data_IF_088149289506
#
_entry.id   IF_088149289506
#
_cell.length_a   1.000
_cell.length_b   1.000
_cell.length_c   1.000
_cell.angle_alpha   90.00
_cell.angle_beta   90.00
_cell.angle_gamma   90.00
#
_symmetry.space_group_name_H-M   'P 1'
#
loop_
_entity.id
_entity.type
_entity.pdbx_description
1 polymer ?
#
# COMPACT_ATOMS: atom_id res chain seq x y z
N UNK A 1 -48.62 57.07 39.25
CA UNK A 1 -48.00 55.92 40.55
C UNK A 1 -48.00 54.52 39.80
N UNK A 2 -49.59 54.20 39.80
CA UNK A 2 -49.49 52.36 39.10
C UNK A 2 -49.15 52.39 37.69
N UNK A 3 -49.02 52.82 36.92
CA UNK A 3 -48.02 52.79 35.29
C UNK A 3 -46.83 52.68 35.86
N UNK A 4 -45.93 53.70 36.49
CA UNK A 4 -44.50 53.49 36.99
C UNK A 4 -44.19 52.39 37.71
N UNK A 5 -44.86 51.63 38.48
CA UNK A 5 -44.57 50.18 39.13
C UNK A 5 -44.95 49.13 38.44
N UNK A 6 -46.05 49.47 37.41
CA UNK A 6 -45.92 48.28 36.28
C UNK A 6 -44.66 48.54 35.10
N UNK A 7 -44.19 49.29 34.84
CA UNK A 7 -42.92 49.68 34.39
C UNK A 7 -41.96 49.04 34.87
N UNK A 8 -41.48 49.24 36.00
CA UNK A 8 -40.34 48.60 37.00
C UNK A 8 -40.95 46.78 37.24
N UNK A 9 -42.02 46.38 36.92
CA UNK A 9 -42.21 45.15 37.23
C UNK A 9 -42.05 44.33 35.81
N UNK A 10 -42.14 45.19 34.77
CA UNK A 10 -41.51 44.25 33.55
C UNK A 10 -39.98 44.64 33.01
N UNK A 11 -39.58 45.91 33.40
CA UNK A 11 -38.61 45.55 33.62
C UNK A 11 -37.49 44.56 34.31
N UNK A 12 -37.85 44.49 35.45
CA UNK A 12 -37.00 43.44 36.52
C UNK A 12 -37.84 41.75 35.44
N UNK A 13 -38.83 41.48 34.80
CA UNK A 13 -38.94 40.46 34.21
C UNK A 13 -38.03 40.39 32.99
N UNK A 14 -37.94 41.26 32.34
CA UNK A 14 -36.88 41.51 31.27
C UNK A 14 -35.67 40.82 31.93
N UNK A 15 -34.79 41.35 33.00
CA UNK A 15 -33.62 41.41 33.44
C UNK A 15 -33.19 40.01 33.63
N UNK A 16 -34.45 39.12 34.18
CA UNK A 16 -34.44 38.07 34.93
C UNK A 16 -34.78 37.04 33.68
N UNK A 17 -35.19 37.16 32.61
CA UNK A 17 -35.22 36.94 31.36
C UNK A 17 -33.85 36.63 30.71
N UNK A 18 -33.38 37.72 30.28
CA UNK A 18 -32.04 38.03 30.06
C UNK A 18 -30.95 37.18 30.62
N UNK A 19 -31.12 36.98 32.44
CA UNK A 19 -29.70 36.79 33.03
C UNK A 19 -30.02 34.88 33.22
N UNK A 20 -31.19 34.64 32.57
CA UNK A 20 -31.69 33.35 32.38
C UNK A 20 -31.09 32.74 31.27
N UNK A 21 -31.11 33.37 30.46
CA UNK A 21 -31.09 33.16 28.58
C UNK A 21 -29.39 33.14 28.57
N UNK A 22 -28.39 34.21 29.55
CA UNK A 22 -27.15 33.83 29.36
C UNK A 22 -27.17 32.81 30.17
N UNK A 23 -27.36 32.29 31.50
CA UNK A 23 -27.33 31.01 31.97
C UNK A 23 -26.96 29.78 31.45
N UNK A 24 -27.75 29.86 30.64
CA UNK A 24 -28.35 28.62 29.85
C UNK A 24 -27.37 28.50 28.44
N UNK A 25 -27.01 29.77 28.25
CA UNK A 25 -25.82 29.52 27.04
C UNK A 25 -24.25 29.43 27.61
N UNK A 26 -24.04 29.60 28.85
CA UNK A 26 -22.70 29.36 29.48
C UNK A 26 -23.04 27.95 29.86
N UNK A 27 -24.17 27.11 30.25
CA UNK A 27 -24.16 25.94 30.87
C UNK A 27 -23.95 24.90 29.04
N UNK A 28 -24.56 26.03 27.93
CA UNK A 28 -24.20 25.21 26.47
C UNK A 28 -22.60 24.85 26.57
N UNK A 29 -22.24 26.16 26.73
CA UNK A 29 -20.87 26.27 26.30
C UNK A 29 -19.87 25.21 27.31
N UNK A 30 -19.95 25.14 28.45
CA UNK A 30 -19.70 24.32 29.33
C UNK A 30 -19.78 22.66 29.08
N UNK A 31 -20.77 22.32 28.39
CA UNK A 31 -20.94 20.97 27.74
C UNK A 31 -20.20 20.98 26.53
N UNK A 32 -20.31 21.45 25.50
CA UNK A 32 -19.56 21.69 24.38
C UNK A 32 -18.04 21.53 24.93
N UNK A 33 -17.40 22.36 25.81
CA UNK A 33 -15.56 22.36 26.07
C UNK A 33 -15.89 20.61 26.71
N UNK A 34 -16.60 20.14 28.18
CA UNK A 34 -16.27 19.02 28.19
C UNK A 34 -16.69 18.05 27.21
N UNK A 35 -17.18 17.98 26.23
CA UNK A 35 -17.64 16.94 25.21
C UNK A 35 -16.16 16.99 24.62
N UNK A 36 -15.46 18.18 24.06
CA UNK A 36 -14.17 18.48 23.56
C UNK A 36 -13.19 17.48 24.11
N UNK A 37 -13.27 17.96 25.30
CA UNK A 37 -12.19 17.35 26.46
C UNK A 37 -12.16 15.79 26.47
N UNK A 38 -13.24 15.10 26.35
CA UNK A 38 -13.55 13.95 26.25
C UNK A 38 -13.07 12.96 24.95
N UNK A 39 -13.21 13.88 23.83
CA UNK A 39 -12.78 13.64 22.40
C UNK A 39 -11.52 13.72 22.23
N UNK A 40 -10.82 14.85 22.81
CA UNK A 40 -9.48 14.56 23.28
C UNK A 40 -8.83 13.57 23.81
N UNK A 41 -9.21 12.83 24.74
CA UNK A 41 -8.81 12.04 25.39
C UNK A 41 -8.98 10.37 24.71
N UNK A 42 -10.18 10.72 24.23
CA UNK A 42 -10.39 9.68 23.36
C UNK A 42 -9.23 9.38 22.14
N UNK A 43 -9.23 10.67 21.78
CA UNK A 43 -8.06 10.36 20.25
C UNK A 43 -6.76 9.69 20.89
N UNK A 44 -6.32 10.67 22.44
CA UNK A 44 -5.01 10.03 23.02
C UNK A 44 -4.79 8.83 23.44
N UNK A 45 -5.58 8.09 23.90
CA UNK A 45 -6.19 6.80 23.97
C UNK A 45 -5.49 5.76 22.69
N UNK A 46 -6.40 6.54 21.58
CA UNK A 46 -6.44 5.61 20.35
C UNK A 46 -5.09 5.76 20.10
N UNK A 47 -3.97 6.76 19.85
CA UNK A 47 -2.88 7.03 19.84
C UNK A 47 -1.88 6.32 20.69
N UNK A 48 -2.08 6.12 21.52
CA UNK A 48 -1.45 5.20 22.90
C UNK A 48 -1.53 3.95 22.44
N UNK A 49 -2.81 3.01 22.30
CA UNK A 49 -2.86 1.88 21.86
C UNK A 49 -2.47 1.02 20.45
N UNK A 50 -2.01 2.23 19.11
CA UNK A 50 -1.80 2.27 17.83
C UNK A 50 0.14 2.16 17.94
N UNK A 51 0.19 3.09 18.97
CA UNK A 51 2.03 3.02 19.75
C UNK A 51 2.16 1.58 19.92
N UNK A 52 1.61 1.05 20.84
CA UNK A 52 1.65 -0.31 21.33
C UNK A 52 1.29 -1.40 20.32
N UNK A 53 0.63 -1.19 19.86
CA UNK A 53 1.15 -2.25 18.60
C UNK A 53 1.87 -1.97 17.76
N UNK A 54 2.37 -1.00 17.34
CA UNK A 54 3.65 -0.70 16.64
C UNK A 54 5.02 -1.15 17.04
N UNK A 55 4.89 -1.01 18.67
CA UNK A 55 6.12 -1.81 19.73
C UNK A 55 5.97 -3.88 19.44
N UNK A 56 4.57 -4.47 19.84
CA UNK A 56 4.81 -5.27 19.34
C UNK A 56 5.12 -6.08 18.03
N UNK A 57 4.53 -5.15 16.93
CA UNK A 57 5.50 -5.57 15.62
C UNK A 57 6.52 -5.51 15.15
N UNK A 58 7.17 -4.84 15.68
CA UNK A 58 8.67 -4.30 15.63
C UNK A 58 9.07 -5.18 16.71
N UNK A 59 8.91 -5.66 17.82
CA UNK A 59 9.19 -6.61 18.45
C UNK A 59 9.20 -8.32 17.66
N UNK A 60 8.34 -8.56 17.07
CA UNK A 60 8.18 -10.00 16.40
C UNK A 60 9.26 -9.63 15.14
N UNK A 61 9.28 -8.74 14.31
CA UNK A 61 9.83 -8.58 13.43
C UNK A 61 11.60 -8.56 13.76
N UNK A 62 11.95 -8.19 15.01
CA UNK A 62 13.41 -8.87 14.88
C UNK A 62 13.41 -10.31 15.64
N UNK A 63 12.46 -10.47 16.53
CA UNK A 63 12.15 -12.03 16.63
C UNK A 63 12.38 -12.67 15.21
N UNK A 64 11.79 -12.75 14.26
CA UNK A 64 11.77 -13.01 12.82
C UNK A 64 12.91 -13.03 12.29
N UNK A 65 13.65 -12.14 12.66
CA UNK A 65 15.36 -11.51 12.04
C UNK A 65 16.48 -12.66 12.82
N UNK A 66 16.00 -12.96 14.11
CA UNK A 66 17.33 -13.25 14.47
C UNK A 66 16.54 -15.00 14.43
N UNK A 67 15.38 -15.43 14.42
CA UNK A 67 15.36 -17.01 14.01
C UNK A 67 15.88 -16.91 12.14
N UNK A 68 16.03 -15.98 11.51
CA UNK A 68 16.27 -16.06 10.10
C UNK A 68 18.23 -16.04 10.05
N UNK A 69 18.98 -15.00 10.89
CA UNK A 69 19.84 -15.47 10.80
C UNK A 69 20.64 -16.62 11.50
N UNK A 70 20.30 -17.17 12.37
CA UNK A 70 20.05 -18.50 13.58
C UNK A 70 20.09 -19.57 12.19
N UNK A 71 19.13 -19.79 11.34
CA UNK A 71 19.05 -20.42 10.11
C UNK A 71 20.29 -20.53 9.37
N UNK A 72 20.53 -19.12 8.93
CA UNK A 72 21.52 -19.04 7.64
C UNK A 72 22.80 -19.32 8.33
N UNK A 73 23.43 -19.33 9.98
CA UNK A 73 24.83 -19.62 10.71
C UNK A 73 24.29 -21.21 10.20
N UNK A 74 23.29 -22.02 10.84
CA UNK A 74 23.14 -23.45 10.71
C UNK A 74 23.59 -23.98 9.33
N UNK A 75 22.72 -23.10 8.30
CA UNK A 75 23.53 -23.90 6.99
C UNK A 75 24.70 -23.50 6.42
N UNK A 76 25.51 -22.57 7.14
CA UNK A 76 26.62 -22.34 6.65
C UNK A 76 27.53 -23.23 7.85
N UNK A 77 27.51 -23.85 9.04
CA UNK A 77 27.92 -24.83 9.60
C UNK A 77 27.60 -26.40 8.69
N UNK A 78 26.52 -26.57 8.23
CA UNK A 78 26.37 -27.80 7.22
C UNK A 78 27.35 -27.90 6.06
N UNK A 79 27.74 -26.45 5.23
CA UNK A 79 28.10 -25.98 4.14
C UNK A 79 29.85 -26.65 4.59
N UNK A 80 30.20 -25.67 5.69
CA UNK A 80 31.34 -26.23 5.74
C UNK A 80 31.54 -27.36 6.38
N UNK A 81 31.30 -28.46 7.12
CA UNK A 81 31.38 -29.67 7.36
C UNK A 81 30.91 -30.44 5.91
N UNK A 82 30.54 -30.56 5.02
CA UNK A 82 30.55 -31.20 4.08
C UNK A 82 31.88 -30.71 3.11
N UNK A 83 32.27 -29.51 3.03
CA UNK A 83 33.78 -29.39 3.10
C UNK A 83 35.24 -30.29 3.39
N UNK A 84 35.13 -30.33 4.39
CA UNK A 84 35.79 -31.01 5.41
C UNK A 84 35.72 -32.68 4.93
N UNK A 85 34.25 -33.15 4.69
CA UNK A 85 34.54 -34.64 4.66
C UNK A 85 35.06 -34.71 2.90
N UNK A 86 34.71 -34.02 1.94
CA UNK A 86 35.04 -33.96 0.84
C UNK A 86 36.71 -33.95 0.42
N UNK A 87 36.65 -32.96 1.12
CA UNK A 87 38.57 -32.98 1.18
C UNK A 87 39.03 -34.09 1.75
N UNK A 88 38.39 -35.06 3.26
CA UNK A 88 38.96 -36.14 3.48
C UNK A 88 38.89 -37.66 2.72
N UNK A 89 37.64 -37.35 1.94
CA UNK A 89 37.49 -38.63 0.46
C UNK A 89 38.59 -37.86 -0.74
N UNK A 90 39.44 -36.72 -0.66
CA UNK A 90 40.19 -37.16 -1.96
C UNK A 90 41.35 -37.13 -1.58
N UNK A 91 42.27 -37.24 -0.04
CA UNK A 91 43.08 -37.86 0.66
C UNK A 91 43.39 -39.15 1.06
N UNK A 92 42.18 -40.20 -0.26
CA UNK A 92 42.50 -41.51 0.25
C UNK A 92 43.46 -42.27 -0.46
N UNK A 93 45.07 -42.92 -0.50
CA UNK A 93 45.46 -43.42 -1.64
C UNK A 93 45.14 -44.08 -2.53
N UNK A 94 45.27 -43.99 -3.24
CA UNK A 94 45.15 -44.68 -4.98
C UNK A 94 45.63 -46.18 -4.96
N UNK A 95 45.42 -47.06 -4.02
CA UNK A 95 46.00 -48.02 -4.16
C UNK A 95 46.32 -48.94 -5.66
N UNK A 96 47.48 -49.02 -6.42
CA UNK A 96 47.79 -48.99 -7.55
C UNK A 96 46.84 -50.46 -7.96
N UNK A 97 45.97 -50.76 -9.05
CA UNK A 97 45.62 -52.29 -9.83
C UNK A 97 46.19 -51.78 -11.00
N UNK A 98 46.32 -52.94 -11.82
CA UNK A 98 47.21 -53.23 -12.82
C UNK A 98 46.11 -53.33 -14.34
N UNK A 99 46.52 -52.79 -15.49
CA UNK A 99 46.01 -52.71 -16.50
C UNK A 99 45.72 -54.10 -16.72
N UNK A 100 44.84 -54.36 -18.00
CA UNK A 100 44.52 -54.99 -19.09
C UNK A 100 43.22 -54.59 -20.11
N UNK A 101 43.98 -54.66 -21.59
CA UNK A 101 43.55 -53.58 -22.80
C UNK A 101 42.23 -54.86 -23.21
N UNK A 102 41.25 -54.16 -24.21
CA UNK A 102 40.79 -54.50 -25.11
C UNK A 102 40.04 -53.25 -26.30
N UNK A 103 40.36 -53.18 -27.17
CA UNK A 103 39.81 -52.33 -28.15
C UNK A 103 38.55 -52.54 -28.78
N UNK A 104 38.36 -52.10 -30.02
CA UNK A 104 37.00 -52.63 -31.13
C UNK A 104 35.88 -51.55 -30.95
N UNK A 105 35.08 -51.11 -31.86
CA UNK A 105 35.60 -50.94 -33.23
C UNK A 105 34.97 -49.43 -33.75
N UNK A 106 35.38 -49.04 -34.77
CA UNK A 106 34.44 -48.10 -35.92
C UNK A 106 32.95 -48.41 -36.34
N UNK A 107 31.69 -47.63 -36.45
CA UNK A 107 30.78 -48.49 -37.07
C UNK A 107 29.80 -47.15 -37.60
N UNK A 108 29.88 -46.78 -38.88
CA UNK A 108 29.04 -45.70 -39.16
C UNK A 108 27.33 -46.35 -39.61
N UNK A 109 26.76 -45.32 -39.54
CA UNK A 109 25.49 -45.46 -40.46
C UNK A 109 24.37 -44.26 -40.63
N UNK A 110 24.58 -43.42 -41.40
CA UNK A 110 23.01 -42.94 -42.54
C UNK A 110 22.08 -42.28 -41.51
N UNK A 111 21.92 -41.06 -41.59
CA UNK A 111 20.45 -40.20 -42.26
C UNK A 111 19.49 -39.88 -41.20
N UNK A 112 19.13 -39.27 -41.09
CA UNK A 112 17.70 -39.02 -40.91
C UNK A 112 17.46 -37.38 -40.64
N UNK A 113 16.82 -36.37 -41.82
CA UNK A 113 16.26 -35.33 -41.53
C UNK A 113 14.95 -35.47 -41.63
N UNK A 114 15.04 -35.15 -40.27
CA UNK A 114 13.47 -34.25 -39.90
C UNK A 114 13.92 -32.99 -38.75
N UNK A 115 13.34 -31.90 -39.34
CA UNK A 115 12.79 -30.94 -38.99
C UNK A 115 11.75 -30.98 -37.72
N UNK A 116 11.33 -31.12 -37.20
CA UNK A 116 10.04 -30.77 -36.17
C UNK A 116 10.75 -30.39 -35.18
N UNK A 117 10.55 -28.70 -35.24
CA UNK A 117 10.58 -27.38 -34.11
C UNK A 117 9.73 -28.18 -32.98
N UNK A 118 10.06 -28.85 -31.82
CA UNK A 118 10.15 -29.06 -30.53
C UNK A 118 10.59 -28.11 -29.74
N UNK A 119 9.49 -27.03 -29.76
CA UNK A 119 9.15 -25.90 -28.44
C UNK A 119 9.68 -26.99 -27.14
N UNK A 120 10.77 -26.65 -26.57
CA UNK A 120 11.26 -26.89 -25.35
C UNK A 120 10.16 -25.65 -24.53
N UNK A 121 8.82 -25.77 -24.03
CA UNK A 121 8.74 -26.09 -22.99
C UNK A 121 8.92 -25.74 -21.84
N UNK A 122 10.30 -24.78 -22.09
CA UNK A 122 11.02 -24.41 -20.93
C UNK A 122 9.64 -24.20 -19.43
N UNK A 123 9.81 -24.84 -18.68
CA UNK A 123 9.46 -24.96 -16.95
C UNK A 123 9.93 -23.76 -16.61
N UNK A 124 9.24 -21.95 -16.48
CA UNK A 124 9.67 -21.36 -16.10
C UNK A 124 9.29 -21.46 -14.55
N UNK A 125 10.72 -21.71 -14.66
CA UNK A 125 11.25 -21.24 -12.93
C UNK A 125 10.27 -20.12 -12.84
N UNK A 126 8.88 -20.54 -12.09
CA UNK A 126 8.43 -19.00 -10.95
C UNK A 126 9.61 -18.55 -10.62
N UNK A 127 10.14 -17.42 -10.51
CA UNK A 127 11.04 -16.29 -10.28
C UNK A 127 10.24 -16.50 -9.12
N UNK A 128 10.61 -16.51 -7.90
CA UNK A 128 10.22 -16.50 -6.65
C UNK A 128 10.33 -14.71 -6.79
N UNK A 129 9.15 -13.84 -6.58
CA UNK A 129 8.96 -12.65 -6.27
C UNK A 129 10.21 -11.73 -5.23
N UNK A 130 10.89 -10.98 -5.70
CA UNK A 130 12.08 -11.02 -4.93
C UNK A 130 11.43 -10.27 -3.19
N UNK A 131 11.91 -10.94 -1.97
CA UNK A 131 11.38 -10.15 -0.53
C UNK A 131 11.78 -8.66 -0.94
N UNK A 132 10.15 -8.06 -0.26
CA UNK A 132 10.36 -7.10 -0.43
C UNK A 132 9.40 -6.03 -2.04
N UNK A 133 8.59 -7.33 -2.26
CA UNK A 133 7.90 -6.62 -3.13
C UNK A 133 6.19 -5.68 -2.42
N UNK A 134 6.26 -4.65 -3.41
CA UNK A 134 5.53 -3.60 -2.50
C UNK A 134 4.26 -3.72 -2.64
N UNK A 135 2.94 -4.68 -1.80
CA UNK A 135 2.17 -5.35 -2.27
C UNK A 135 0.75 -4.76 -2.40
N UNK A 136 -0.21 -5.12 -3.00
CA UNK A 136 -1.48 -4.03 -2.63
C UNK A 136 -1.88 -4.20 -1.76
N UNK A 137 -1.83 -4.79 -0.57
CA UNK A 137 -1.33 -4.79 0.86
C UNK A 137 -0.95 -3.27 1.50
N UNK A 138 0.09 -3.43 1.13
CA UNK A 138 1.10 -2.32 1.41
C UNK A 138 0.66 -0.58 0.74
N UNK A 139 0.28 -0.79 -0.46
CA UNK A 139 -0.54 -0.07 -1.73
C UNK A 139 -1.77 0.56 -0.51
N UNK A 140 -2.65 -0.02 -0.01
CA UNK A 140 -4.04 0.29 0.45
C UNK A 140 -3.55 0.70 1.77
N UNK A 141 -2.90 0.47 2.62
CA UNK A 141 -2.28 0.84 3.97
C UNK A 141 -1.71 2.23 4.26
N UNK A 142 -0.79 2.98 2.72
CA UNK A 142 -0.27 3.62 2.66
C UNK A 142 -0.98 4.74 1.98
N UNK A 143 -2.14 4.60 1.38
CA UNK A 143 -3.04 5.00 0.72
C UNK A 143 -4.48 5.72 1.81
N UNK A 144 -4.48 4.61 3.08
CA UNK A 144 -5.36 4.92 3.84
C UNK A 144 -4.72 5.69 5.10
N UNK A 145 -3.21 5.94 5.22
CA UNK A 145 -2.43 6.76 6.10
C UNK A 145 -2.67 8.29 5.40
N UNK A 146 -2.47 8.20 4.07
CA UNK A 146 -2.50 9.59 3.07
C UNK A 146 -3.81 10.49 2.68
N UNK A 147 -4.80 9.25 3.07
CA UNK A 147 -6.29 10.16 3.10
C UNK A 147 -6.62 10.96 4.58
N UNK A 148 -6.20 10.32 5.52
CA UNK A 148 -6.33 10.51 7.31
C UNK A 148 -5.21 11.65 7.44
N UNK A 149 -3.86 11.43 6.83
CA UNK A 149 -2.67 12.65 7.32
C UNK A 149 -3.91 14.15 6.57
N UNK A 150 -4.21 14.09 4.82
CA UNK A 150 -4.22 15.00 4.33
C UNK A 150 -6.08 15.47 5.19
N UNK A 151 -6.70 15.00 6.29
CA UNK A 151 -7.90 15.51 6.38
C UNK A 151 -7.50 15.98 7.90
N UNK A 152 -6.40 15.85 7.99
CA UNK A 152 -5.74 15.94 9.71
C UNK A 152 -4.54 17.42 9.18
N UNK A 153 -3.96 17.73 8.28
CA UNK A 153 -3.41 18.53 7.73
C UNK A 153 -2.45 18.68 7.88
N UNK A 154 -1.48 17.48 8.42
CA UNK A 154 -0.35 17.05 8.21
C UNK A 154 0.95 16.25 7.17
N UNK A 155 0.82 17.86 6.18
CA UNK A 155 1.22 17.45 4.97
C UNK A 155 2.53 16.83 5.22
N UNK A 156 3.81 16.87 6.01
CA UNK A 156 4.95 16.39 5.68
C UNK A 156 4.27 14.92 5.87
N UNK A 157 3.65 14.17 6.46
CA UNK A 157 3.31 12.67 6.47
C UNK A 157 2.98 12.59 5.65
N UNK A 158 2.25 13.06 4.78
CA UNK A 158 1.24 13.15 3.80
C UNK A 158 2.40 13.18 2.80
N UNK A 159 3.33 13.88 2.47
CA UNK A 159 4.46 13.76 1.80
C UNK A 159 5.19 12.65 1.70
N UNK A 160 5.74 11.90 2.85
CA UNK A 160 6.45 10.86 3.27
C UNK A 160 5.93 9.48 2.88
N UNK A 161 4.38 9.59 3.15
CA UNK A 161 3.28 8.45 2.59
C UNK A 161 3.98 8.11 1.02
N UNK A 162 3.70 9.94 0.37
CA UNK A 162 3.41 9.94 -1.47
C UNK A 162 4.94 9.52 -1.34
N UNK A 163 5.89 9.74 -0.78
CA UNK A 163 7.01 9.32 -1.41
C UNK A 163 7.62 7.98 -1.52
N UNK A 164 6.86 6.72 0.03
CA UNK A 164 6.34 5.42 0.18
C UNK A 164 6.29 4.57 -0.85
N UNK A 165 4.77 5.18 -1.19
CA UNK A 165 4.30 4.52 -2.21
C UNK A 165 4.56 4.99 -3.91
N UNK A 166 5.16 5.95 -4.05
CA UNK A 166 6.06 6.77 -5.30
C UNK A 166 7.19 5.36 -5.63
N UNK A 167 8.33 5.33 -4.32
CA UNK A 167 9.02 4.51 -4.64
C UNK A 167 8.62 2.93 -4.89
N UNK A 168 7.61 3.07 -3.77
CA UNK A 168 6.98 1.68 -3.75
C UNK A 168 6.45 0.71 -5.21
N UNK A 169 6.06 1.79 -6.17
CA UNK A 169 5.24 1.33 -7.34
C UNK A 169 5.97 1.84 -8.22
N UNK A 170 6.64 3.18 -8.13
CA UNK A 170 7.51 3.25 -9.65
C UNK A 170 9.07 2.57 -9.59
N UNK A 171 9.87 2.19 -8.24
CA UNK A 171 11.04 1.51 -8.42
C UNK A 171 10.53 0.44 -8.85
N UNK A 172 10.67 -0.04 -10.24
CA UNK A 172 10.45 -1.19 -10.65
C UNK A 172 11.39 -2.13 -10.82
N UNK A 173 13.17 -2.13 -10.62
CA UNK A 173 14.23 -2.94 -10.40
C UNK A 173 14.43 -3.12 -8.84
N UNK A 174 13.87 -1.77 -8.47
CA UNK A 174 14.22 -2.24 -6.70
C UNK A 174 15.68 -1.80 -6.36
N UNK A 175 15.83 -1.01 -6.67
CA UNK A 175 17.64 -0.67 -6.88
C UNK A 175 17.47 0.48 -5.59
N UNK A 176 16.53 0.64 -5.14
CA UNK A 176 15.75 1.71 -4.16
C UNK A 176 16.33 3.24 -4.47
N UNK A 177 16.35 3.42 -6.42
CA UNK A 177 16.25 4.90 -6.29
C UNK A 177 15.19 4.85 -7.61
N UNK A 178 14.90 6.31 -8.02
CA UNK A 178 13.86 6.18 -8.88
C UNK A 178 14.46 7.01 -10.23
N UNK A 179 14.84 6.17 -11.15
CA UNK A 179 15.39 6.48 -12.41
C UNK A 179 14.03 7.70 -12.89
N UNK A 180 14.90 8.55 -14.05
CA UNK A 180 13.91 9.07 -14.83
C UNK A 180 12.71 8.27 -15.96
N UNK A 181 13.26 7.43 -16.18
CA UNK A 181 12.04 6.68 -16.98
C UNK A 181 11.04 6.19 -16.05
N UNK A 182 11.47 5.22 -15.10
CA UNK A 182 10.57 5.00 -13.90
C UNK A 182 9.57 6.01 -12.98
N UNK A 183 10.06 7.13 -13.08
CA UNK A 183 9.60 8.67 -12.44
C UNK A 183 8.49 8.60 -13.52
N UNK A 184 8.83 8.86 -15.08
CA UNK A 184 7.66 8.94 -16.11
C UNK A 184 6.95 7.60 -16.53
N UNK A 185 7.51 6.61 -16.09
CA UNK A 185 6.40 5.35 -16.53
C UNK A 185 5.39 5.51 -15.51
N UNK A 186 5.73 5.53 -13.88
CA UNK A 186 4.77 5.85 -12.43
C UNK A 186 3.76 7.45 -13.11
N UNK A 187 4.53 8.47 -13.41
CA UNK A 187 3.44 9.30 -13.46
C UNK A 187 2.27 8.78 -14.74
N UNK A 188 2.77 8.38 -15.94
CA UNK A 188 1.85 8.03 -16.79
C UNK A 188 1.05 6.49 -16.28
N UNK A 189 1.19 6.24 -15.61
CA UNK A 189 0.28 4.98 -15.28
C UNK A 189 -0.19 5.06 -13.91
N UNK A 190 0.16 5.35 -12.83
CA UNK A 190 -0.40 5.62 -11.65
C UNK A 190 -1.08 7.21 -11.03
N UNK A 191 -0.50 8.02 -11.95
CA UNK A 191 -1.22 9.54 -11.38
C UNK A 191 -2.28 9.73 -12.89
N UNK A 192 -2.87 9.16 -14.08
CA UNK A 192 -4.00 9.21 -13.99
C UNK A 192 -4.70 9.47 -13.85
N UNK A 193 -6.04 10.07 -14.11
CA UNK A 193 -7.34 10.44 -13.91
C UNK A 193 -8.53 9.18 -13.24
N UNK A 194 -8.34 7.81 -13.75
CA UNK A 194 -8.94 6.89 -13.84
C UNK A 194 -7.90 5.89 -12.43
N UNK A 195 -6.87 6.08 -11.97
CA UNK A 195 -6.10 5.65 -10.94
C UNK A 195 -6.76 5.89 -9.54
N UNK A 196 -6.57 4.89 -8.21
CA UNK A 196 -6.96 5.15 -7.04
C UNK A 196 -6.19 6.33 -6.35
N UNK A 197 -4.92 6.60 -6.72
CA UNK A 197 -3.72 7.47 -6.33
C UNK A 197 -3.97 9.00 -7.31
N UNK A 198 -4.32 8.89 -8.24
CA UNK A 198 -4.85 9.80 -8.57
C UNK A 198 -6.34 10.68 -8.34
N UNK A 199 -7.46 9.89 -8.33
CA UNK A 199 -8.02 10.03 -7.42
C UNK A 199 -8.31 10.86 -5.49
N UNK A 200 -7.17 9.72 -4.98
CA UNK A 200 -7.27 10.10 -3.54
C UNK A 200 -5.58 11.60 -3.58
N UNK A 201 -5.59 12.26 -4.43
CA UNK A 201 -4.77 13.21 -4.48
C UNK A 201 -5.57 14.56 -5.33
N UNK A 202 -6.73 14.25 -5.67
CA UNK A 202 -7.46 14.95 -6.18
C UNK A 202 -7.33 15.50 -7.49
N UNK A 203 -5.96 14.75 -8.40
CA UNK A 203 -5.77 15.19 -9.35
C UNK A 203 -6.68 14.84 -10.92
N UNK A 204 -8.12 13.78 -10.19
CA UNK A 204 -9.05 14.41 -11.11
C UNK A 204 -9.92 15.47 -11.71
N UNK A 205 -10.23 15.65 -12.64
CA UNK A 205 -10.59 16.93 -13.59
C UNK A 205 -9.47 17.79 -13.89
N UNK A 206 -8.38 18.00 -13.37
CA UNK A 206 -6.81 18.58 -13.16
C UNK A 206 -6.42 18.64 -14.42
N UNK A 207 -6.53 19.89 -15.25
CA UNK A 207 -5.72 20.14 -16.80
C UNK A 207 -3.87 19.33 -16.34
N UNK A 208 -3.71 19.06 -15.55
CA UNK A 208 -2.40 18.02 -15.59
C UNK A 208 -2.36 16.81 -17.35
N UNK A 209 -1.61 18.06 -17.77
CA UNK A 209 -1.31 16.80 -19.10
C UNK A 209 -0.65 15.58 -19.19
N UNK A 210 -1.48 14.64 -18.42
CA UNK A 210 -0.42 13.41 -18.38
C UNK A 210 -0.70 12.38 -18.97
N UNK A 211 -2.09 12.95 -20.08
CA UNK A 211 -1.69 12.40 -21.41
C UNK A 211 -0.85 12.34 -22.35
N UNK A 212 0.12 13.72 -22.11
CA UNK A 212 0.80 14.09 -22.89
C UNK A 212 2.54 13.94 -22.19
N UNK A 213 2.74 12.64 -23.39
CA UNK A 213 4.10 12.08 -22.80
C UNK A 213 5.19 12.67 -22.53
N UNK A 214 5.51 13.96 -23.32
CA UNK A 214 6.41 14.88 -23.14
C UNK A 214 6.00 16.05 -22.13
N UNK A 215 4.82 16.37 -22.26
CA UNK A 215 5.07 17.58 -20.71
C UNK A 215 5.01 16.58 -19.37
N UNK A 216 4.70 15.01 -19.67
CA UNK A 216 4.97 14.33 -18.11
C UNK A 216 6.18 14.22 -18.22
N UNK A 217 7.18 13.92 -19.34
CA UNK A 217 9.00 14.40 -19.26
C UNK A 217 9.24 15.49 -18.88
N UNK A 218 9.00 16.28 -18.72
CA UNK A 218 9.20 17.90 -18.66
C UNK A 218 8.79 18.37 -17.34
N UNK A 219 7.85 18.01 -16.11
CA UNK A 219 7.52 17.38 -15.09
C UNK A 219 8.33 17.19 -13.95
N UNK A 220 8.86 15.81 -14.76
CA UNK A 220 9.48 14.88 -14.33
C UNK A 220 10.94 15.82 -14.11
N UNK A 221 11.35 16.07 -15.60
CA UNK A 221 12.86 16.40 -15.32
C UNK A 221 12.86 18.06 -14.44
N UNK A 222 11.70 19.10 -14.30
CA UNK A 222 11.60 19.73 -13.37
C UNK A 222 11.72 19.13 -11.88
N UNK A 223 11.47 18.08 -11.40
CA UNK A 223 11.48 17.72 -10.14
C UNK A 223 12.76 16.87 -9.82
N UNK A 224 12.79 16.40 -11.08
CA UNK A 224 15.05 15.93 -10.82
C UNK A 224 15.68 16.91 -10.80
N UNK A 225 15.23 18.14 -11.37
CA UNK A 225 16.40 19.20 -11.10
C UNK A 225 16.00 19.96 -9.51
N UNK A 226 15.36 20.04 -8.96
CA UNK A 226 15.09 20.30 -7.61
C UNK A 226 15.36 19.22 -6.73
N UNK A 227 15.24 18.04 -6.90
CA UNK A 227 15.25 16.80 -5.67
C UNK A 227 16.58 16.19 -6.16
N UNK A 228 16.99 16.07 -6.79
CA UNK A 228 18.13 15.26 -7.40
C UNK A 228 19.55 16.30 -6.82
N UNK A 229 20.19 16.13 -5.34
CA UNK A 229 21.08 16.68 -4.69
C UNK A 229 22.65 16.48 -5.41
N UNK A 230 22.65 15.54 -5.44
CA UNK A 230 24.06 15.12 -6.25
C UNK A 230 24.24 14.75 -7.87
N UNK A 231 22.88 15.22 -8.13
CA UNK A 231 22.95 15.27 -9.98
C UNK A 231 23.54 13.73 -10.39
N UNK A 232 23.19 12.51 -9.87
CA UNK A 232 23.59 11.17 -9.98
C UNK A 232 22.52 10.54 -11.29
N UNK A 233 21.09 11.32 -11.50
CA UNK A 233 20.42 10.84 -12.88
C UNK A 233 19.29 10.08 -12.04
N UNK A 234 19.24 9.91 -10.71
CA UNK A 234 18.34 9.00 -9.87
C UNK A 234 17.75 10.05 -8.95
N UNK A 235 16.76 9.78 -7.86
CA UNK A 235 16.11 9.88 -7.22
C UNK A 235 16.22 8.93 -6.27
N UNK A 236 17.28 9.49 -4.76
CA UNK A 236 17.17 8.28 -3.93
C UNK A 236 16.14 8.66 -2.84
N UNK A 237 15.37 7.59 -2.30
CA UNK A 237 14.62 7.95 -0.95
C UNK A 237 15.07 9.08 0.11
N UNK A 238 16.39 9.10 0.68
CA UNK A 238 16.52 10.64 1.02
C UNK A 238 15.83 11.54 0.30
N UNK A 239 16.50 11.59 -0.79
CA UNK A 239 16.55 13.06 -1.96
C UNK A 239 14.93 13.06 -1.83
N UNK A 240 13.96 12.37 -1.91
CA UNK A 240 12.64 12.35 -2.31
C UNK A 240 11.93 13.08 -0.86
N UNK A 241 12.61 12.68 0.01
CA UNK A 241 12.12 12.77 1.59
C UNK A 241 12.89 14.41 2.42
N UNK A 242 14.13 14.84 1.15
CA UNK A 242 14.18 16.32 1.56
C UNK A 242 13.55 17.21 1.81
N UNK A 243 13.80 18.00 2.21
CA UNK A 243 13.15 19.64 2.24
C UNK A 243 13.15 20.08 1.28
N UNK A 244 13.84 20.36 0.42
CA UNK A 244 13.65 20.85 -0.86
C UNK A 244 13.00 20.73 -1.69
N UNK A 245 12.91 19.08 -2.09
CA UNK A 245 12.08 18.58 -2.78
C UNK A 245 10.44 18.18 -2.25
N UNK A 246 10.37 17.68 -0.80
CA UNK A 246 9.15 18.26 -0.36
C UNK A 246 8.24 19.44 -0.70
N UNK A 247 9.17 20.69 -0.24
CA UNK A 247 8.33 21.82 -0.53
C UNK A 247 8.06 22.14 -2.55
N UNK A 248 9.34 21.86 -3.01
CA UNK A 248 8.96 21.52 -4.76
C UNK A 248 7.55 20.92 -5.45
N UNK A 249 7.61 19.80 -4.50
CA UNK A 249 6.32 18.58 -5.26
C UNK A 249 5.01 19.25 -3.98
N UNK A 250 5.08 20.02 -3.34
CA UNK A 250 4.29 20.30 -2.70
C UNK A 250 3.62 22.41 -3.94
N UNK A 251 4.36 22.69 -4.02
CA UNK A 251 4.08 23.81 -4.83
C UNK A 251 3.84 23.72 -6.22
N UNK A 252 4.41 22.02 -6.87
CA UNK A 252 3.32 22.01 -8.21
C UNK A 252 2.06 20.75 -7.46
N UNK A 253 1.46 20.41 -7.02
CA UNK A 253 0.52 20.04 -6.82
C UNK A 253 -0.69 21.38 -6.20
N UNK A 254 -0.09 22.48 -5.72
CA UNK A 254 -1.02 23.47 -5.32
C UNK A 254 -1.29 24.66 -6.91
N UNK A 255 0.30 24.19 -7.86
CA UNK A 255 0.21 25.16 -9.17
C UNK A 255 -0.98 24.68 -10.08
N UNK A 256 -1.77 23.22 -9.59
CA UNK A 256 -2.80 22.72 -10.04
C UNK A 256 -3.95 23.64 -10.31
N UNK A 257 -4.48 24.30 -11.20
CA UNK A 257 -5.44 25.12 -10.94
C UNK A 257 -6.50 24.22 -10.61
N UNK A 258 -7.73 24.42 -9.55
CA UNK A 258 -8.95 23.17 -9.19
C UNK A 258 -9.65 23.08 -10.25
N UNK A 259 -10.22 21.88 -10.51
CA UNK A 259 -10.68 21.38 -11.48
C UNK A 259 -11.82 22.25 -11.86
N UNK A 260 -11.64 23.12 -13.14
CA UNK A 260 -12.47 23.92 -13.69
C UNK A 260 -13.97 22.88 -14.12
N UNK A 261 -15.20 23.16 -12.95
CA UNK A 261 -16.04 22.68 -13.13
C UNK A 261 -16.73 23.12 -14.62
N UNK A 262 -16.63 21.78 -15.28
CA UNK A 262 -17.16 22.33 -17.10
C UNK A 262 -18.66 22.36 -16.69
N UNK A 263 -18.90 23.58 -16.50
CA UNK A 263 -20.68 23.77 -17.10
C UNK A 263 -21.73 22.98 -16.85
N UNK A 264 -21.78 22.11 -15.94
CA UNK A 264 -22.79 20.82 -15.53
C UNK A 264 -23.68 21.64 -14.38
N UNK A 265 -24.57 22.08 -14.56
CA UNK A 265 -25.58 22.73 -14.03
C UNK A 265 -25.32 22.77 -12.09
N UNK A 266 -24.70 23.83 -11.70
CA UNK A 266 -24.31 24.29 -9.94
C UNK A 266 -24.88 23.34 -9.24
N UNK A 267 -24.44 22.06 -8.87
CA UNK A 267 -24.31 21.38 -7.71
C UNK A 267 -24.53 22.32 -6.62
N UNK A 268 -25.31 23.02 -5.97
CA UNK A 268 -25.51 23.80 -4.93
C UNK A 268 -24.68 23.70 -4.09
N UNK A 269 -23.79 24.26 -3.21
CA UNK A 269 -23.10 24.29 -2.19
C UNK A 269 -23.85 23.76 -1.54
N UNK A 270 -23.30 22.04 -0.44
CA UNK A 270 -23.96 22.28 0.73
C UNK A 270 -24.34 23.24 1.50
N UNK A 271 -25.83 23.11 1.61
CA UNK A 271 -26.06 24.25 2.58
C UNK A 271 -25.35 24.57 4.07
N UNK A 272 -24.87 23.31 4.40
CA UNK A 272 -23.95 23.18 5.73
C UNK A 272 -23.21 22.68 5.59
N UNK A 273 -22.12 23.23 6.84
CA UNK A 273 -21.48 22.06 7.07
C UNK A 273 -21.88 20.50 7.67
N UNK A 274 -22.91 20.44 8.02
CA UNK A 274 -23.65 19.48 9.07
C UNK A 274 -24.03 18.79 7.29
N UNK A 275 -24.17 19.22 6.61
CA UNK A 275 -24.42 18.50 5.18
C UNK A 275 -23.06 18.19 3.99
N UNK A 276 -22.02 18.95 4.54
CA UNK A 276 -20.91 18.39 3.87
C UNK A 276 -20.35 16.69 5.04
N UNK A 277 -20.44 16.80 6.24
CA UNK A 277 -20.02 15.75 7.16
C UNK A 277 -21.01 14.77 6.71
N UNK A 278 -22.39 15.10 6.83
CA UNK A 278 -23.49 13.59 6.60
C UNK A 278 -23.20 13.27 4.80
N UNK A 279 -22.63 13.85 3.96
CA UNK A 279 -22.08 13.00 2.49
C UNK A 279 -20.94 12.62 2.69
N UNK A 280 -20.10 13.09 3.40
CA UNK A 280 -18.72 12.50 3.75
C UNK A 280 -18.98 10.99 4.87
N UNK A 281 -19.81 11.06 5.72
CA UNK A 281 -20.58 9.71 6.53
C UNK A 281 -21.45 9.10 5.61
N UNK A 282 -22.00 9.24 4.87
CA UNK A 282 -22.49 8.54 3.45
C UNK A 282 -21.15 7.69 2.85
N UNK A 283 -20.39 8.57 1.91
CA UNK A 283 -19.11 7.86 0.98
C UNK A 283 -18.54 7.12 2.46
N UNK A 284 -18.32 7.46 3.44
CA UNK A 284 -17.10 6.42 4.45
C UNK A 284 -18.26 4.94 4.68
N UNK A 285 -19.86 5.60 4.79
CA UNK A 285 -20.55 4.03 4.87
C UNK A 285 -20.63 3.24 3.77
N UNK A 286 -20.53 3.57 2.36
CA UNK A 286 -20.54 3.23 1.23
C UNK A 286 -19.30 2.08 0.81
N UNK A 287 -17.81 3.08 1.54
CA UNK A 287 -17.19 2.29 1.30
C UNK A 287 -16.79 1.11 1.86
N UNK A 288 -16.85 1.05 3.29
CA UNK A 288 -17.15 -0.17 3.99
C UNK A 288 -17.64 -1.05 3.89
N UNK A 289 -19.27 -0.96 3.23
CA UNK A 289 -20.08 -1.77 3.01
C UNK A 289 -19.46 -2.53 1.27
N UNK A 290 -19.04 -1.86 0.57
CA UNK A 290 -18.16 -1.93 -0.78
C UNK A 290 -17.16 -2.94 0.00
N UNK A 291 -16.24 -2.94 0.83
CA UNK A 291 -14.80 -3.58 1.47
C UNK A 291 -15.62 -4.72 2.50
N UNK A 292 -16.45 -4.46 2.72
CA UNK A 292 -17.23 -5.89 3.76
C UNK A 292 -17.53 -6.89 2.87
N UNK A 293 -18.42 -6.39 1.38
CA UNK A 293 -18.66 -7.35 0.42
C UNK A 293 -17.77 -8.39 0.27
N UNK A 294 -17.03 -7.81 -0.42
CA UNK A 294 -16.30 -8.88 -1.16
C UNK A 294 -15.10 -10.12 -0.32
N UNK A 295 -14.94 -10.12 0.89
CA UNK A 295 -14.07 -10.72 1.97
C UNK A 295 -14.66 -12.00 2.34
N UNK A 296 -16.12 -12.17 2.70
CA UNK A 296 -16.86 -12.85 3.70
C UNK A 296 -17.48 -14.34 3.25
N UNK A 297 -18.04 -13.80 1.61
CA UNK A 297 -18.42 -14.94 0.60
C UNK A 297 -17.74 -15.47 -0.30
N UNK A 298 -16.37 -15.10 -0.70
CA UNK A 298 -15.20 -15.85 -1.66
C UNK A 298 -14.80 -17.33 -0.96
N UNK A 299 -14.53 -16.97 0.20
CA UNK A 299 -13.54 -18.42 0.82
C UNK A 299 -14.33 -19.29 1.06
N UNK A 300 -15.98 -19.54 1.63
CA UNK A 300 -16.57 -20.23 2.04
C UNK A 300 -17.18 -21.04 0.50
N UNK A 301 -17.16 -20.26 -0.45
CA UNK A 301 -17.43 -20.74 -2.04
C UNK A 301 -16.54 -21.52 -2.22
N UNK A 302 -15.67 -21.33 -2.59
CA UNK A 302 -14.20 -22.56 -2.84
C UNK A 302 -14.12 -23.35 -2.03
N UNK A 303 -14.30 -22.98 -0.64
CA UNK A 303 -14.21 -24.43 0.09
C UNK A 303 -15.38 -25.61 -0.04
N UNK A 304 -16.26 -24.72 -0.03
CA UNK A 304 -17.55 -25.85 -0.59
C UNK A 304 -17.38 -26.62 -1.69
N UNK A 305 -17.11 -25.74 -2.84
CA UNK A 305 -16.93 -26.62 -4.19
C UNK A 305 -15.21 -27.78 -4.12
N UNK A 306 -14.59 -26.91 -3.02
CA UNK A 306 -13.28 -28.39 -3.37
C UNK A 306 -14.12 -29.74 -2.18
N UNK A 307 -14.55 -29.31 -1.17
CA UNK A 307 -15.59 -30.34 -0.61
C UNK A 307 -16.40 -31.63 -1.48
N UNK A 308 -17.53 -31.01 -2.62
CA UNK A 308 -17.74 -31.44 -3.53
C UNK A 308 -16.99 -32.02 -4.26
N UNK A 309 -16.09 -31.78 -4.82
CA UNK A 309 -15.02 -32.21 -5.91
C UNK A 309 -14.80 -33.94 -5.40
N UNK A 310 -13.95 -33.82 -3.57
CA UNK A 310 -13.62 -34.32 -2.81
C UNK A 310 -14.48 -35.61 -3.09
N UNK A 311 -16.05 -35.57 -2.58
CA UNK A 311 -16.71 -36.56 -2.40
C UNK A 311 -17.19 -37.16 -3.82
N UNK A 312 -17.01 -36.29 -4.85
CA UNK A 312 -17.22 -36.85 -5.72
C UNK A 312 -16.51 -37.75 -6.28
N UNK A 313 -14.74 -37.66 -6.34
CA UNK A 313 -13.52 -38.22 -6.54
C UNK A 313 -13.94 -39.76 -5.36
N UNK A 314 -14.15 -39.38 -4.48
CA UNK A 314 -14.10 -40.49 -3.73
C UNK A 314 -15.41 -41.63 -3.98
N UNK A 315 -16.69 -41.15 -3.94
CA UNK A 315 -17.56 -42.18 -5.22
C UNK A 315 -16.85 -42.57 -5.86
N UNK A 316 -16.43 -42.14 -6.57
CA UNK A 316 -15.72 -42.48 -8.33
C UNK A 316 -14.89 -43.85 -7.70
N UNK A 317 -13.80 -43.84 -6.95
CA UNK A 317 -13.20 -44.67 -6.09
C UNK A 317 -13.74 -45.70 -5.96
N UNK A 318 -14.79 -45.58 -4.92
CA UNK A 318 -15.66 -46.70 -4.68
C UNK A 318 -16.37 -47.56 -5.39
N UNK A 319 -16.52 -47.18 -6.27
CA UNK A 319 -17.38 -47.48 -7.79
C UNK A 319 -16.52 -48.60 -8.77
N UNK A 320 -15.50 -47.93 -9.21
CA UNK A 320 -14.29 -49.01 -9.86
C UNK A 320 -14.13 -50.12 -8.76
N UNK A 321 -13.68 -49.53 -7.64
CA UNK A 321 -13.08 -51.02 -6.77
C UNK A 321 -14.48 -52.32 -6.75
N UNK A 322 -15.42 -51.56 -6.94
CA UNK A 322 -17.23 -52.84 -7.29
C UNK A 322 -16.58 -53.31 -8.22
N UNK A 323 -16.25 -52.51 -9.36
CA UNK A 323 -16.81 -53.16 -10.50
C UNK A 323 -15.21 -54.22 -10.97
N UNK A 324 -14.54 -54.30 -9.87
CA UNK A 324 -12.73 -55.27 -10.08
C UNK A 324 -13.35 -56.25 -9.06
N UNK A 325 -14.04 -56.61 -8.24
CA UNK A 325 -14.62 -58.10 -7.67
C UNK A 325 -15.74 -58.24 -8.39
#
# INVERSE_FOLDING_TARGET
KAAAAEAARVEAEVATEVARTEAEAAKEKAAAADAARVEAEAATEAARAEAEAAKEKAAAAEAARVEAEAATEAARAEAEAAKETAAAAEAAPAEVAPAEAAAVTSGAVAGSKLSQSKVAGGAGVAAAAPPGAYSNADLEADLAVVQVTAHLGLVDKLLDALANVTFGLGDTDRDGSLSRSEAASFATSHLVETSPLGRTLGLSGGELPLQDGAKVREVVETVFAACDADADGALSREEARARPCKEHMLALLQAIPPPQRSGGAAQAPPASQADAMAEVEAMMKAYTSAAGGAGAGGAGRRQRQRRREWRLRRRRRRRGRRRRR
#
